data_IF_764960512869
#
_entry.id   IF_764960512869
#
_cell.length_a   1.000
_cell.length_b   1.000
_cell.length_c   1.000
_cell.angle_alpha   90.00
_cell.angle_beta   90.00
_cell.angle_gamma   90.00
#
_symmetry.space_group_name_H-M   'P 1'
#
loop_
_entity.id
_entity.type
_entity.pdbx_description
1 polymer ?
#
# COMPACT_ATOMS: atom_id res chain seq x y z
N UNK A 1 22.69 -15.43 8.72
CA UNK A 1 21.58 -15.07 9.06
C UNK A 1 20.53 -15.92 10.34
N UNK A 2 19.89 -15.46 10.97
CA UNK A 2 18.97 -16.09 11.97
C UNK A 2 17.77 -17.11 10.99
N UNK A 3 17.64 -18.08 10.76
CA UNK A 3 16.27 -18.58 10.93
C UNK A 3 15.23 -18.11 11.81
N UNK A 4 13.81 -17.37 11.11
CA UNK A 4 12.65 -16.94 11.96
C UNK A 4 11.53 -17.56 11.15
N UNK A 5 10.69 -18.41 11.78
CA UNK A 5 9.35 -18.03 11.69
C UNK A 5 8.43 -17.64 12.23
N UNK A 6 7.74 -17.27 11.74
CA UNK A 6 6.63 -16.51 12.09
C UNK A 6 5.72 -17.10 11.71
N UNK A 7 4.54 -17.44 12.98
CA UNK A 7 3.04 -17.77 13.36
C UNK A 7 1.99 -17.48 12.70
N UNK A 8 2.33 -15.92 12.62
CA UNK A 8 0.75 -14.94 12.23
C UNK A 8 1.53 -13.91 11.17
N UNK A 9 0.32 -13.60 10.39
CA UNK A 9 0.81 -12.33 9.51
C UNK A 9 1.00 -11.05 10.16
N UNK A 10 0.82 -11.18 10.77
CA UNK A 10 0.90 -10.13 11.68
C UNK A 10 2.45 -9.69 12.62
N UNK A 11 2.82 -10.52 12.94
CA UNK A 11 4.58 -11.09 13.11
C UNK A 11 5.03 -10.59 12.07
N UNK A 12 4.70 -11.36 10.91
CA UNK A 12 5.99 -10.94 9.50
C UNK A 12 5.97 -9.42 9.00
N UNK A 13 4.81 -8.66 9.20
CA UNK A 13 4.66 -7.52 9.61
C UNK A 13 5.09 -6.87 10.06
N UNK A 14 5.16 -6.37 11.20
CA UNK A 14 6.27 -5.97 12.87
C UNK A 14 7.37 -6.05 12.47
N UNK A 15 7.99 -7.63 11.48
CA UNK A 15 9.19 -8.01 11.27
C UNK A 15 9.67 -6.82 10.03
N UNK A 16 8.69 -6.25 9.60
CA UNK A 16 8.92 -5.49 8.29
C UNK A 16 8.90 -6.16 7.09
N UNK A 17 8.70 -7.72 6.83
CA UNK A 17 8.36 -8.31 5.95
C UNK A 17 6.94 -7.97 5.06
N UNK A 18 6.92 -7.20 3.87
CA UNK A 18 5.44 -7.37 3.11
C UNK A 18 5.83 -8.42 1.76
N UNK A 19 4.72 -9.53 1.55
CA UNK A 19 4.71 -9.99 0.68
C UNK A 19 3.67 -9.28 -0.68
N UNK A 20 4.00 -9.03 -1.25
CA UNK A 20 3.29 -8.48 -2.73
C UNK A 20 2.79 -10.03 -3.68
N UNK A 21 1.46 -9.82 -3.90
CA UNK A 21 1.03 -11.86 -4.19
C UNK A 21 0.17 -10.91 -5.32
N UNK A 22 0.30 -12.21 -6.73
CA UNK A 22 0.60 -12.02 -8.28
C UNK A 22 -1.43 -11.16 -8.17
N UNK A 23 -2.09 -11.22 -7.64
CA UNK A 23 -3.79 -10.59 -7.67
C UNK A 23 -3.88 -9.21 -7.30
N UNK A 24 -3.84 -8.15 -8.19
CA UNK A 24 -4.36 -6.60 -7.60
C UNK A 24 -5.47 -7.00 -6.76
N UNK A 25 -5.52 -6.66 -5.39
CA UNK A 25 -5.90 -6.37 -4.65
C UNK A 25 -6.27 -5.26 -3.90
N UNK A 26 -6.59 -4.10 -5.10
CA UNK A 26 -7.14 -2.92 -5.20
C UNK A 26 -8.77 -2.81 -5.09
N UNK A 27 -9.00 -1.53 -3.99
CA UNK A 27 -10.25 -1.61 -3.77
C UNK A 27 -11.13 -0.74 -4.99
N UNK A 28 -11.86 -1.03 -5.86
CA UNK A 28 -12.06 0.43 -7.11
C UNK A 28 -12.88 1.43 -6.63
N UNK A 29 -13.42 1.28 -5.74
CA UNK A 29 -14.30 2.42 -5.23
C UNK A 29 -13.89 3.33 -3.76
N UNK A 30 -12.40 2.74 -3.79
CA UNK A 30 -12.02 3.82 -2.62
C UNK A 30 -11.21 4.27 -3.51
N UNK A 31 -10.38 5.51 -2.96
CA UNK A 31 -9.79 6.58 -3.59
C UNK A 31 -7.93 6.21 -3.57
N UNK A 32 -7.41 6.43 -4.28
CA UNK A 32 -5.66 6.32 -3.94
C UNK A 32 -5.30 6.34 -2.83
N UNK A 33 -5.30 7.20 -1.87
CA UNK A 33 -5.25 7.53 -0.30
C UNK A 33 -5.72 6.60 0.53
N UNK A 34 -6.88 6.50 0.28
CA UNK A 34 -7.55 5.24 1.17
C UNK A 34 -7.60 3.53 0.82
N UNK A 35 -6.92 3.55 -0.67
CA UNK A 35 -6.53 1.86 -0.79
C UNK A 35 -4.98 2.14 -0.34
N UNK A 36 -4.07 2.67 -0.04
CA UNK A 36 -3.22 2.83 0.54
C UNK A 36 -2.82 2.50 2.02
N UNK A 37 -3.83 3.02 2.87
CA UNK A 37 -4.27 3.03 3.97
C UNK A 37 -5.37 2.12 4.80
N UNK A 38 -5.89 1.07 3.97
CA UNK A 38 -6.92 0.43 3.82
C UNK A 38 -7.11 -0.64 5.06
N UNK A 39 -7.86 -0.14 6.44
CA UNK A 39 -7.83 -1.24 7.13
C UNK A 39 -7.10 -0.14 8.52
N UNK A 40 -6.68 0.72 8.28
CA UNK A 40 -5.41 1.46 8.89
C UNK A 40 -5.56 2.88 8.82
N UNK A 41 -6.84 3.34 8.34
CA UNK A 41 -6.67 4.69 8.54
C UNK A 41 -6.30 5.89 9.55
N UNK A 42 -5.73 7.11 9.72
CA UNK A 42 -5.22 7.56 10.89
C UNK A 42 -6.62 8.01 11.47
N UNK A 43 -6.80 7.93 12.71
CA UNK A 43 -7.76 8.80 12.94
C UNK A 43 -7.88 9.61 14.52
N UNK A 44 -8.77 10.33 14.36
CA UNK A 44 -8.75 11.18 15.70
C UNK A 44 -9.03 10.78 16.56
N UNK A 45 -8.99 11.45 17.82
CA UNK A 45 -9.39 11.17 19.37
C UNK A 45 -10.74 11.34 19.70
N UNK A 46 -11.75 11.44 18.50
CA UNK A 46 -13.37 10.93 18.49
C UNK A 46 -13.60 9.30 17.29
N UNK A 47 -12.18 8.54 16.99
CA UNK A 47 -12.66 7.46 16.19
C UNK A 47 -12.83 8.19 14.60
N UNK A 48 -13.21 9.33 13.96
CA UNK A 48 -13.71 9.43 12.98
C UNK A 48 -12.07 9.70 12.18
N UNK A 49 -12.11 9.31 10.87
CA UNK A 49 -10.99 8.88 9.70
C UNK A 49 -10.31 10.66 9.88
N UNK A 50 -8.60 10.80 9.77
CA UNK A 50 -8.34 11.88 9.86
C UNK A 50 -7.84 11.89 8.65
N UNK A 51 -8.88 12.57 7.45
CA UNK A 51 -8.25 12.68 6.07
C UNK A 51 -6.87 13.53 5.78
N UNK A 52 -6.76 14.77 6.56
CA UNK A 52 -6.11 15.35 6.47
C UNK A 52 -4.70 14.92 6.65
N UNK A 53 -4.51 14.10 7.54
CA UNK A 53 -2.75 13.25 7.58
C UNK A 53 -2.79 11.89 6.91
N UNK A 54 -4.36 11.14 6.71
CA UNK A 54 -4.06 10.09 5.81
C UNK A 54 -3.69 10.53 4.02
N UNK A 55 -4.05 11.87 3.30
CA UNK A 55 -3.69 12.37 2.47
C UNK A 55 -1.88 12.88 2.39
N UNK A 56 -1.78 13.66 3.34
CA UNK A 56 -0.30 13.77 4.05
C UNK A 56 0.74 13.28 3.86
N UNK A 57 0.25 12.13 4.40
CA UNK A 57 1.09 10.49 4.25
C UNK A 57 1.27 9.63 2.77
N UNK A 58 -0.15 9.88 2.25
CA UNK A 58 -0.50 9.32 0.94
C UNK A 58 0.45 10.10 0.22
N UNK A 59 0.77 11.10 0.30
CA UNK A 59 1.27 11.99 -0.52
C UNK A 59 2.62 11.85 -0.56
N UNK A 60 3.50 11.74 0.79
CA UNK A 60 4.73 11.71 1.21
C UNK A 60 5.37 10.09 0.62
N UNK A 61 4.81 9.49 1.00
CA UNK A 61 5.18 8.07 0.28
C UNK A 61 4.76 7.68 -1.15
N UNK A 62 4.09 8.48 -1.81
CA UNK A 62 3.89 8.56 -3.20
C UNK A 62 5.24 9.15 -3.98
N UNK A 63 5.61 10.14 -3.33
CA UNK A 63 6.42 11.13 -3.21
C UNK A 63 8.10 10.51 -3.49
N UNK A 64 8.07 9.71 -2.22
CA UNK A 64 9.46 8.59 -2.31
C UNK A 64 9.63 7.75 -3.08
N UNK A 65 8.19 7.19 -3.82
CA UNK A 65 8.15 6.28 -4.53
C UNK A 65 8.73 7.22 -6.29
N UNK A 66 8.70 8.30 -6.44
CA UNK A 66 8.61 9.22 -7.14
C UNK A 66 6.98 9.05 -8.44
N UNK A 67 6.51 8.77 -7.65
CA UNK A 67 4.98 8.55 -8.51
C UNK A 67 4.45 10.02 -8.22
N UNK A 68 3.51 10.14 -9.30
CA UNK A 68 2.72 11.10 -9.30
C UNK A 68 1.44 10.77 -9.31
N UNK A 69 0.44 10.78 -8.13
CA UNK A 69 -1.25 10.00 -8.51
C UNK A 69 -1.88 11.53 -7.89
N UNK A 70 -2.80 11.32 -8.12
CA UNK A 70 -4.32 12.22 -7.39
C UNK A 70 -4.76 11.23 -6.45
N UNK A 71 -4.52 11.64 -4.95
CA UNK A 71 -5.01 11.03 -4.09
C UNK A 71 -6.20 10.62 -3.82
N UNK A 72 -7.22 11.74 -4.31
CA UNK A 72 -8.45 11.13 -4.07
C UNK A 72 -9.43 10.79 -5.54
N UNK A 73 -8.40 10.43 -6.35
CA UNK A 73 -8.89 9.70 -7.70
C UNK A 73 -9.33 8.23 -7.25
N UNK A 74 -10.79 7.51 -7.75
CA UNK A 74 -11.19 6.75 -7.68
C UNK A 74 -9.82 5.54 -8.23
N UNK A 75 -9.49 4.26 -7.69
CA UNK A 75 -8.84 3.09 -7.70
C UNK A 75 -8.69 2.79 -9.42
N UNK A 76 -10.79 2.34 -9.73
CA UNK A 76 -11.31 1.96 -10.87
C UNK A 76 -11.06 3.04 -12.14
N UNK A 77 -10.32 4.22 -11.69
CA UNK A 77 -10.02 5.06 -12.89
C UNK A 77 -8.37 5.18 -12.94
N UNK A 78 -7.57 4.35 -12.31
CA UNK A 78 -5.90 4.16 -12.56
C UNK A 78 -6.07 2.84 -13.45
N UNK A 79 -4.93 3.31 -14.73
CA UNK A 79 -4.05 2.00 -15.51
C UNK A 79 -4.25 1.16 -14.98
N UNK A 80 -3.79 -0.08 -15.44
CA UNK A 80 -3.26 -1.55 -14.01
C UNK A 80 -1.55 -1.03 -13.38
N UNK A 81 -0.92 -0.50 -14.40
CA UNK A 81 0.58 0.02 -14.02
C UNK A 81 0.30 1.25 -12.62
N UNK A 82 -0.48 2.06 -12.73
CA UNK A 82 -0.79 2.82 -11.42
C UNK A 82 -1.90 2.38 -10.30
N UNK A 83 -2.63 1.39 -10.49
CA UNK A 83 -2.88 0.39 -9.58
C UNK A 83 -1.89 -0.52 -8.82
N UNK A 84 -0.68 -0.82 -9.73
CA UNK A 84 0.24 -1.51 -9.23
C UNK A 84 0.79 -0.13 -8.37
N UNK A 85 1.42 0.60 -8.40
CA UNK A 85 2.17 1.36 -7.87
C UNK A 85 1.95 1.53 -6.49
N UNK A 86 0.12 2.23 -6.67
CA UNK A 86 -0.54 2.16 -5.35
C UNK A 86 -0.65 0.61 -4.16
N UNK A 87 -0.48 -0.45 -5.22
CA UNK A 87 0.00 -1.79 -4.26
C UNK A 87 1.19 -1.51 -3.54
N UNK A 88 1.95 -1.24 -4.54
CA UNK A 88 3.68 -0.86 -3.71
C UNK A 88 3.49 0.36 -2.66
N UNK A 89 3.32 1.39 -2.92
CA UNK A 89 2.71 1.85 -2.21
C UNK A 89 2.38 1.65 -0.46
N UNK A 90 1.10 0.51 -0.76
CA UNK A 90 0.79 0.10 -0.02
C UNK A 90 1.27 -0.73 1.43
N UNK A 91 2.19 -1.27 0.56
CA UNK A 91 3.31 -2.27 1.20
C UNK A 91 4.42 -1.49 2.03
N UNK A 92 4.40 -0.44 1.69
CA UNK A 92 5.72 0.54 1.94
C UNK A 92 5.34 1.06 3.26
N UNK A 93 3.54 1.27 3.28
CA UNK A 93 3.28 2.12 4.17
C UNK A 93 2.89 1.19 5.21
N UNK A 94 2.93 -0.37 5.67
CA UNK A 94 3.23 -1.04 6.41
C UNK A 94 4.56 -1.16 7.01
N UNK A 95 5.34 -0.39 6.78
CA UNK A 95 6.55 -0.24 6.82
C UNK A 95 7.75 -1.71 6.70
N UNK A 96 7.61 -2.50 5.72
CA UNK A 96 8.04 -3.45 4.85
C UNK A 96 9.53 -2.96 4.50
N UNK A 97 10.38 -3.63 5.56
CA UNK A 97 11.64 -3.81 5.61
C UNK A 97 12.29 -4.45 4.59
N UNK A 98 11.67 -5.61 4.07
CA UNK A 98 11.49 -6.60 2.65
C UNK A 98 10.20 -6.73 1.77
N UNK A 99 10.25 -6.30 0.92
CA UNK A 99 9.59 -6.35 -0.53
C UNK A 99 9.92 -7.63 -1.29
N UNK A 100 9.24 -8.77 -1.60
CA UNK A 100 9.38 -10.29 -2.02
C UNK A 100 8.50 -9.84 -3.60
N UNK A 101 8.97 -9.63 -4.70
CA UNK A 101 7.91 -9.85 -5.80
C UNK A 101 8.19 -10.80 -6.47
N UNK A 102 7.74 -11.81 -6.97
CA UNK A 102 7.81 -12.89 -7.89
C UNK A 102 7.33 -12.38 -9.23
N UNK A 103 7.79 -12.34 -9.94
CA UNK A 103 8.01 -12.06 -11.52
C UNK A 103 7.00 -10.49 -11.80
N UNK A 104 7.96 -9.43 -11.95
CA UNK A 104 7.60 -8.11 -12.25
C UNK A 104 7.03 -7.85 -13.68
N UNK A 105 7.55 -8.86 -14.24
CA UNK A 105 7.61 -8.25 -16.22
C UNK A 105 6.16 -8.96 -17.26
N UNK A 106 5.28 -9.72 -16.02
CA UNK A 106 4.36 -10.60 -16.94
C UNK A 106 3.01 -10.25 -17.64
N UNK A 107 2.68 -9.04 -16.90
CA UNK A 107 1.70 -8.41 -17.13
C UNK A 107 2.00 -7.07 -18.43
N UNK A 108 3.13 -6.86 -19.22
CA UNK A 108 3.20 -5.90 -19.98
C UNK A 108 2.78 -6.42 -21.61
N UNK A 109 2.20 -7.38 -22.02
CA UNK A 109 1.80 -7.71 -23.13
C UNK A 109 0.20 -7.39 -23.45
#
# INVERSE_FOLDING_TARGET
GELVQFADPSESLQAGLAAIYQELSIFPDLNVAENIFVGRQPTKASGRVDWRTLYADAARLLDSLGVQLDLKQKARNLSIAQQQMVEIARALSINARILIMDEPTSSLT
#
